data_IF_160726854901
#
_entry.id   IF_160726854901
#
_cell.length_a   1.000
_cell.length_b   1.000
_cell.length_c   1.000
_cell.angle_alpha   90.00
_cell.angle_beta   90.00
_cell.angle_gamma   90.00
#
_symmetry.space_group_name_H-M   'P 1'
#
loop_
_entity.id
_entity.type
_entity.pdbx_description
1 polymer ?
#
# COMPACT_ATOMS: atom_id res chain seq x y z
N UNK A 1 6.79 18.70 15.28
CA UNK A 1 7.50 18.76 14.22
C UNK A 1 7.59 16.92 13.84
N UNK A 2 7.35 16.27 12.85
CA UNK A 2 7.41 14.76 12.61
C UNK A 2 8.48 14.36 12.32
N UNK A 3 9.19 13.83 13.31
CA UNK A 3 10.55 13.25 12.65
C UNK A 3 10.25 11.77 12.24
N UNK A 4 10.85 11.84 11.11
CA UNK A 4 10.25 10.30 10.17
C UNK A 4 12.59 9.89 10.60
N UNK A 5 12.70 8.74 10.61
CA UNK A 5 13.97 8.09 10.85
C UNK A 5 14.12 6.69 9.83
N UNK A 6 15.34 6.67 9.07
CA UNK A 6 15.61 5.78 8.05
C UNK A 6 16.59 4.90 9.07
N UNK A 7 16.00 2.89 9.14
CA UNK A 7 17.26 2.72 9.79
C UNK A 7 17.22 0.88 8.71
N UNK A 8 18.23 0.31 8.89
CA UNK A 8 18.54 -0.79 8.19
C UNK A 8 17.79 -2.45 9.39
N UNK A 9 16.61 -2.82 9.16
CA UNK A 9 16.22 -3.33 9.28
C UNK A 9 16.38 -5.06 8.97
N UNK A 10 16.83 -6.15 9.51
CA UNK A 10 17.24 -7.47 9.56
C UNK A 10 15.58 -8.60 9.83
N UNK A 11 15.32 -9.22 9.07
CA UNK A 11 14.22 -10.22 9.36
C UNK A 11 14.35 -11.29 8.37
N UNK A 12 13.84 -12.71 8.78
CA UNK A 12 14.37 -13.79 7.77
C UNK A 12 15.34 -14.38 7.58
N UNK A 13 16.82 -13.71 7.60
CA UNK A 13 17.82 -13.40 7.30
C UNK A 13 18.42 -12.22 5.91
N UNK A 14 17.17 -11.60 5.69
CA UNK A 14 17.21 -10.49 4.81
C UNK A 14 16.94 -9.39 5.34
N UNK A 15 18.41 -8.19 4.30
CA UNK A 15 18.02 -6.90 5.49
C UNK A 15 17.85 -6.05 4.49
N UNK A 16 16.99 -4.82 4.76
CA UNK A 16 15.90 -3.85 4.01
C UNK A 16 16.14 -2.63 4.84
N UNK A 17 16.06 -1.15 4.20
CA UNK A 17 16.06 -0.07 4.71
C UNK A 17 14.53 -0.44 4.82
N UNK A 18 14.56 0.61 6.11
CA UNK A 18 13.19 1.19 6.58
C UNK A 18 12.82 2.44 7.42
N UNK A 19 11.89 2.85 7.48
CA UNK A 19 11.22 4.35 7.32
C UNK A 19 9.84 4.56 8.56
N UNK A 20 10.92 4.56 9.98
CA UNK A 20 9.85 5.04 11.04
C UNK A 20 9.44 6.24 11.05
N UNK A 21 8.02 6.11 11.28
CA UNK A 21 7.29 7.41 11.66
C UNK A 21 6.03 7.17 13.04
N UNK A 22 6.49 7.97 13.76
CA UNK A 22 5.56 7.90 15.11
C UNK A 22 4.16 8.14 14.44
N UNK A 23 3.77 7.51 15.58
CA UNK A 23 1.82 7.41 15.10
C UNK A 23 1.27 7.22 16.24
N UNK A 24 0.66 7.98 16.66
CA UNK A 24 -0.30 8.33 17.81
C UNK A 24 0.31 7.38 19.13
N UNK A 25 0.32 6.67 19.93
CA UNK A 25 0.88 5.64 20.45
C UNK A 25 1.70 5.11 20.01
N UNK A 26 1.96 4.72 18.99
CA UNK A 26 2.77 3.71 18.35
C UNK A 26 3.69 4.17 17.32
N UNK A 27 4.45 3.55 16.21
CA UNK A 27 5.21 3.36 15.14
C UNK A 27 4.87 3.13 14.07
N UNK A 28 4.71 3.48 12.76
CA UNK A 28 4.41 2.89 11.38
C UNK A 28 5.90 2.28 11.01
N UNK A 29 5.73 1.42 10.68
CA UNK A 29 6.90 0.72 10.21
C UNK A 29 6.93 0.23 8.78
N UNK A 30 7.66 0.87 8.10
CA UNK A 30 7.72 1.12 5.96
C UNK A 30 8.63 0.34 6.04
N UNK A 31 8.65 -1.04 5.48
CA UNK A 31 10.04 -1.66 4.51
C UNK A 31 9.92 -1.21 3.35
N UNK A 32 11.20 -0.72 2.87
CA UNK A 32 11.39 -0.13 1.54
C UNK A 32 12.24 -1.43 0.96
N UNK A 33 11.93 -1.15 -0.59
CA UNK A 33 12.19 -1.74 -1.41
C UNK A 33 13.72 -1.67 -2.15
N UNK A 34 14.46 -2.56 -2.30
CA UNK A 34 15.29 -1.83 -2.99
C UNK A 34 15.75 -1.44 -4.93
N UNK A 35 15.98 -0.81 -5.36
CA UNK A 35 16.47 -0.31 -6.72
C UNK A 35 15.79 -1.08 -7.60
N UNK A 36 16.70 -2.36 -7.39
CA UNK A 36 16.49 -3.49 -8.32
C UNK A 36 15.59 -4.41 -8.02
N UNK A 37 14.61 -4.53 -7.47
CA UNK A 37 13.84 -4.87 -6.91
C UNK A 37 12.71 -4.13 -7.08
N UNK A 38 12.54 -2.85 -7.88
CA UNK A 38 11.32 -2.35 -8.68
C UNK A 38 11.61 -2.53 -10.04
N UNK A 39 10.71 -2.74 -10.42
CA UNK A 39 10.37 -3.47 -12.40
C UNK A 39 10.18 -1.95 -12.69
N UNK A 40 11.37 -1.74 -13.79
CA UNK A 40 11.59 -0.61 -14.73
C UNK A 40 10.26 0.09 -15.21
N UNK A 41 9.58 1.03 -15.00
CA UNK A 41 8.47 1.63 -15.18
C UNK A 41 8.24 1.49 -17.17
N UNK A 42 9.41 1.52 -17.65
CA UNK A 42 9.65 2.11 -19.03
C UNK A 42 8.66 0.44 -19.73
N UNK A 43 9.03 -0.90 -19.66
CA UNK A 43 8.96 -1.83 -19.66
C UNK A 43 6.76 -2.02 -19.66
N UNK A 44 6.10 -1.47 -18.94
CA UNK A 44 4.71 -1.51 -18.84
C UNK A 44 3.99 -0.33 -19.68
N UNK A 45 4.72 0.75 -19.96
CA UNK A 45 3.95 1.73 -20.86
C UNK A 45 5.02 1.80 -21.76
N UNK A 46 5.86 1.16 -22.98
CA UNK A 46 6.69 0.80 -24.02
C UNK A 46 5.85 1.01 -25.02
N UNK A 47 4.71 0.51 -25.25
CA UNK A 47 3.40 -0.07 -26.22
C UNK A 47 2.25 1.54 -25.88
N UNK A 48 2.51 2.47 -25.12
CA UNK A 48 1.45 3.57 -24.96
C UNK A 48 2.07 4.57 -24.91
N UNK A 49 2.62 5.38 -26.52
CA UNK A 49 2.66 6.47 -27.14
C UNK A 49 1.78 7.53 -27.10
N UNK A 50 0.04 7.31 -27.14
CA UNK A 50 -0.82 8.00 -27.13
C UNK A 50 -1.50 8.86 -26.11
N UNK A 51 -1.43 10.17 -26.28
CA UNK A 51 -2.04 10.80 -24.73
C UNK A 51 -3.53 11.09 -24.53
N UNK A 52 -4.02 10.80 -23.52
CA UNK A 52 -5.48 10.75 -23.47
C UNK A 52 -6.37 11.35 -24.20
N UNK A 53 -7.66 10.88 -24.52
CA UNK A 53 -8.35 12.12 -25.62
C UNK A 53 -8.74 12.62 -24.12
N UNK A 54 -8.40 14.52 -24.69
CA UNK A 54 -8.84 15.47 -23.85
C UNK A 54 -10.53 15.19 -23.22
N UNK A 55 -11.40 14.88 -24.35
CA UNK A 55 -12.69 14.64 -24.02
C UNK A 55 -12.98 13.26 -23.26
N UNK A 56 -12.24 12.29 -23.32
CA UNK A 56 -12.89 10.76 -22.58
C UNK A 56 -12.61 10.76 -21.07
N UNK A 57 -11.70 11.71 -20.51
CA UNK A 57 -11.08 12.20 -19.48
C UNK A 57 -12.01 12.75 -18.82
N UNK A 58 -12.59 13.79 -19.06
CA UNK A 58 -13.88 14.06 -17.83
C UNK A 58 -14.62 13.61 -17.39
N UNK A 59 -15.42 12.32 -18.93
CA UNK A 59 -16.46 11.27 -18.76
C UNK A 59 -15.99 10.78 -17.58
N UNK A 60 -14.97 9.69 -17.85
CA UNK A 60 -14.05 8.89 -17.32
C UNK A 60 -14.11 9.15 -15.38
N UNK A 61 -13.83 10.64 -15.23
CA UNK A 61 -14.01 10.83 -13.83
C UNK A 61 -14.68 11.18 -13.35
N UNK A 62 -16.35 11.39 -13.99
CA UNK A 62 -17.57 11.54 -13.85
C UNK A 62 -18.13 10.06 -13.75
N UNK A 63 -18.25 9.62 -14.13
CA UNK A 63 -17.43 7.77 -13.96
C UNK A 63 -17.19 7.28 -12.28
N UNK A 64 -15.65 7.87 -12.05
CA UNK A 64 -15.53 7.32 -11.14
C UNK A 64 -16.11 8.24 -10.55
N UNK A 65 -16.17 9.24 -9.83
CA UNK A 65 -17.09 10.10 -9.10
C UNK A 65 -18.26 9.59 -8.61
N UNK A 66 -18.98 8.81 -9.34
CA UNK A 66 -19.99 8.33 -9.22
C UNK A 66 -20.60 6.79 -8.65
N UNK A 67 -19.15 6.00 -9.32
CA UNK A 67 -18.69 4.61 -8.37
C UNK A 67 -18.11 5.01 -7.00
N UNK A 68 -17.34 6.00 -7.03
CA UNK A 68 -16.80 6.06 -5.33
C UNK A 68 -17.66 6.16 -4.21
N UNK A 69 -17.29 5.32 -3.48
CA UNK A 69 -18.28 4.94 -2.09
C UNK A 69 -16.92 5.58 -1.08
N UNK A 70 -17.45 5.40 -0.17
CA UNK A 70 -16.88 5.88 1.71
C UNK A 70 -15.87 4.03 1.29
N UNK A 71 -14.72 4.68 1.83
CA UNK A 71 -13.71 3.22 1.51
C UNK A 71 -14.49 2.64 3.41
N UNK A 72 -14.72 1.36 3.60
CA UNK A 72 -14.49 0.70 5.05
C UNK A 72 -14.27 -0.54 4.46
N UNK A 73 -13.49 -1.45 5.49
CA UNK A 73 -13.30 -2.48 5.87
C UNK A 73 -13.68 -3.73 5.13
N UNK A 74 -14.90 -3.56 5.62
CA UNK A 74 -16.29 -4.57 5.38
C UNK A 74 -16.43 -4.07 4.20
N UNK A 75 -16.14 -3.24 3.36
CA UNK A 75 -16.17 -3.05 1.90
C UNK A 75 -16.07 -3.99 0.65
N UNK A 76 -15.00 -5.08 1.11
CA UNK A 76 -14.08 -5.68 0.64
C UNK A 76 -14.58 -7.08 0.97
N UNK A 77 -14.97 -7.84 -0.33
CA UNK A 77 -15.49 -9.05 -0.14
C UNK A 77 -14.96 -10.07 0.75
N UNK A 78 -15.83 -11.23 1.30
CA UNK A 78 -14.66 -11.89 2.57
C UNK A 78 -14.00 -12.78 1.23
N UNK A 79 -13.99 -13.30 0.63
CA UNK A 79 -13.16 -13.91 -0.56
C UNK A 79 -11.64 -12.90 -1.04
N UNK A 80 -11.93 -11.79 -0.65
CA UNK A 80 -10.70 -11.27 -1.10
C UNK A 80 -9.86 -10.66 0.06
N UNK A 81 -10.73 -10.67 1.28
CA UNK A 81 -10.43 -10.40 2.65
C UNK A 81 -8.63 -10.51 2.83
N UNK A 82 -8.46 -12.06 2.80
CA UNK A 82 -7.19 -12.53 2.68
C UNK A 82 -6.06 -11.94 1.69
N UNK A 83 -6.15 -11.30 0.47
CA UNK A 83 -5.36 -10.47 -0.37
C UNK A 83 -5.08 -9.10 -0.32
N UNK A 84 -6.26 -8.77 0.45
CA UNK A 84 -6.35 -7.37 0.62
C UNK A 84 -5.30 -7.10 2.29
N UNK A 85 -6.02 -7.37 3.30
CA UNK A 85 -5.59 -7.78 4.56
C UNK A 85 -3.77 -7.77 4.86
N UNK A 86 -3.47 -8.71 3.44
CA UNK A 86 -2.12 -8.66 3.56
C UNK A 86 -1.20 -7.45 2.71
N UNK A 87 -1.76 -6.33 2.29
CA UNK A 87 -1.28 -5.31 1.34
C UNK A 87 -1.66 -3.97 1.58
N UNK A 88 -2.43 -3.80 2.48
CA UNK A 88 -2.85 -2.61 2.40
C UNK A 88 -3.22 -2.39 4.20
N UNK A 89 -3.42 -3.49 4.98
CA UNK A 89 -3.81 -3.23 7.13
C UNK A 89 -2.75 -3.28 7.11
N UNK A 90 -1.81 -2.07 7.91
CA UNK A 90 -0.98 -1.88 8.58
C UNK A 90 -1.69 -1.87 10.36
N UNK A 91 -2.93 -1.62 10.60
CA UNK A 91 -2.75 -1.51 12.03
C UNK A 91 -4.77 -2.36 12.37
N UNK A 92 -4.46 -3.26 12.59
CA UNK A 92 -5.62 -4.01 12.99
C UNK A 92 -4.80 -5.48 13.08
N UNK A 93 -3.45 -5.88 13.58
CA UNK A 93 -3.16 -6.88 14.53
C UNK A 93 -3.62 -6.66 15.88
N UNK A 94 -5.08 -7.38 15.97
CA UNK A 94 -5.62 -7.95 17.40
C UNK A 94 -4.73 -8.40 17.70
N UNK A 95 -4.17 -8.15 18.98
CA UNK A 95 -3.06 -8.65 20.02
C UNK A 95 -3.68 -9.72 20.79
N UNK A 96 -5.23 -9.95 20.25
CA UNK A 96 -5.77 -10.96 21.58
C UNK A 96 -5.56 -12.55 20.50
N UNK A 97 -4.65 -12.73 19.66
CA UNK A 97 -4.39 -14.50 19.67
C UNK A 97 -3.28 -14.89 19.97
N UNK A 98 -2.40 -14.49 20.90
CA UNK A 98 -1.33 -14.95 21.56
C UNK A 98 -2.00 -15.75 23.07
N UNK A 99 -3.51 -16.61 23.05
CA UNK A 99 -3.29 -17.93 24.01
C UNK A 99 -3.89 -19.04 23.61
N UNK A 100 -2.85 -19.97 22.96
CA UNK A 100 -2.92 -20.96 23.00
C UNK A 100 -1.13 -21.59 23.30
N UNK A 101 -1.31 -22.37 24.18
CA UNK A 101 -0.15 -23.16 25.22
C UNK A 101 0.72 -23.52 23.97
#
# INVERSE_FOLDING_TARGET
MKTIDIDKFRSGGRERAVVLEPRGQGIVFWTLRFGDEVRPEENYFEDIDEAADPYLVPLVQQLIKQKSAKWSPAAVPRRLHSLIARNFFPSQLDQNACHCC
#
